data_IF_829460496226
#
_entry.id   IF_829460496226
#
_cell.length_a   1.000
_cell.length_b   1.000
_cell.length_c   1.000
_cell.angle_alpha   90.00
_cell.angle_beta   90.00
_cell.angle_gamma   90.00
#
_symmetry.space_group_name_H-M   'P 1'
#
loop_
_entity.id
_entity.type
_entity.pdbx_description
1 polymer ?
#
# COMPACT_ATOMS: atom_id res chain seq x y z
N UNK A 1 14.35 -34.18 -2.50
CA UNK A 1 13.10 -33.96 -3.62
C UNK A 1 12.48 -32.87 -4.03
N UNK A 2 12.37 -31.44 -4.46
CA UNK A 2 13.75 -31.15 -5.30
C UNK A 2 14.59 -30.04 -4.86
N UNK A 3 15.74 -29.54 -5.33
CA UNK A 3 16.07 -28.35 -4.84
C UNK A 3 16.74 -28.36 -6.50
N UNK A 4 17.11 -26.47 -6.36
CA UNK A 4 17.99 -26.10 -7.41
C UNK A 4 17.11 -25.43 -8.67
N UNK A 5 17.67 -24.39 -9.39
CA UNK A 5 19.04 -23.71 -9.40
C UNK A 5 18.83 -22.04 -9.80
N UNK A 6 19.64 -21.07 -8.86
CA UNK A 6 20.15 -19.90 -9.42
C UNK A 6 20.90 -20.12 -10.18
N UNK A 7 20.28 -19.26 -11.65
CA UNK A 7 21.48 -18.94 -13.01
C UNK A 7 21.78 -17.54 -13.54
N UNK A 8 22.62 -17.21 -13.01
CA UNK A 8 23.80 -16.14 -13.50
C UNK A 8 23.99 -16.28 -14.46
N UNK A 9 23.73 -15.10 -15.72
CA UNK A 9 24.21 -14.64 -17.02
C UNK A 9 24.13 -13.16 -17.05
N UNK A 10 25.28 -12.57 -16.58
CA UNK A 10 26.46 -11.96 -17.43
C UNK A 10 26.26 -10.69 -18.86
N UNK A 11 26.62 -9.89 -18.61
CA UNK A 11 26.53 -9.35 -19.76
C UNK A 11 27.72 -9.23 -20.75
N UNK A 12 27.68 -9.49 -21.73
CA UNK A 12 28.98 -8.88 -22.58
C UNK A 12 28.19 -7.55 -23.62
N UNK A 13 29.28 -6.52 -24.10
CA UNK A 13 28.76 -5.72 -24.63
C UNK A 13 29.32 -5.32 -26.04
N UNK A 14 29.20 -4.64 -27.00
CA UNK A 14 29.89 -4.61 -28.27
C UNK A 14 29.14 -4.20 -29.33
N UNK A 15 28.45 -2.98 -29.86
CA UNK A 15 28.83 -2.41 -31.61
C UNK A 15 29.02 -1.25 -31.17
N UNK A 16 30.32 -0.60 -31.75
CA UNK A 16 30.76 0.49 -32.44
C UNK A 16 30.20 0.64 -33.50
N UNK A 17 29.94 1.58 -34.18
CA UNK A 17 31.24 3.07 -33.90
C UNK A 17 30.74 3.78 -34.85
N UNK A 18 30.29 5.06 -34.42
CA UNK A 18 30.56 6.25 -34.85
C UNK A 18 30.36 7.63 -35.74
N UNK A 19 31.09 8.44 -36.02
CA UNK A 19 30.30 9.92 -35.30
C UNK A 19 29.95 10.97 -37.05
N UNK A 20 29.67 12.18 -36.36
CA UNK A 20 29.35 13.18 -37.51
C UNK A 20 28.20 14.01 -37.38
N UNK A 21 27.82 15.01 -36.84
CA UNK A 21 28.57 16.76 -37.21
C UNK A 21 27.41 17.26 -37.66
N UNK A 22 26.39 18.14 -37.61
CA UNK A 22 26.48 19.56 -37.70
C UNK A 22 25.61 20.18 -36.59
N UNK A 23 26.07 21.10 -35.77
CA UNK A 23 25.07 22.61 -35.48
C UNK A 23 24.20 23.21 -36.84
N UNK A 24 22.85 23.16 -36.56
CA UNK A 24 22.25 24.85 -37.13
C UNK A 24 20.98 25.14 -35.96
N UNK A 25 22.14 26.19 -35.58
CA UNK A 25 20.60 27.14 -34.94
C UNK A 25 20.23 28.30 -35.85
N UNK A 26 18.76 28.58 -36.08
CA UNK A 26 17.97 29.24 -37.27
C UNK A 26 17.52 30.01 -36.02
N UNK A 27 17.81 31.23 -35.53
CA UNK A 27 17.13 32.60 -35.23
C UNK A 27 16.23 33.45 -36.23
N UNK A 28 15.57 33.23 -36.66
CA UNK A 28 14.69 34.75 -37.59
C UNK A 28 13.67 35.86 -36.66
N UNK A 29 13.67 36.72 -36.33
CA UNK A 29 13.43 37.78 -36.38
C UNK A 29 13.40 38.76 -37.63
N UNK A 30 12.12 39.30 -37.86
CA UNK A 30 11.95 40.25 -38.91
C UNK A 30 9.90 40.49 -38.76
N UNK A 31 9.56 41.25 -37.44
CA UNK A 31 9.50 42.67 -37.72
C UNK A 31 7.68 42.89 -38.74
N UNK A 32 7.25 43.91 -38.37
CA UNK A 32 6.48 44.77 -38.99
C UNK A 32 5.54 44.85 -40.49
N UNK A 33 4.54 44.49 -40.84
CA UNK A 33 3.54 46.05 -41.19
C UNK A 33 2.27 45.69 -41.04
N UNK A 34 1.24 47.08 -40.05
CA UNK A 34 0.14 47.64 -40.57
C UNK A 34 -1.55 46.41 -41.52
N UNK A 35 -2.21 46.00 -41.14
CA UNK A 35 -3.63 46.98 -41.04
C UNK A 35 -4.62 46.75 -42.28
N UNK A 36 -6.23 46.46 -42.43
CA UNK A 36 -6.72 45.84 -42.05
C UNK A 36 -7.95 45.12 -42.99
N UNK A 37 -9.16 44.35 -42.58
CA UNK A 37 -10.24 44.40 -43.64
C UNK A 37 -10.39 43.67 -44.64
N UNK A 38 -11.10 42.20 -44.97
CA UNK A 38 -12.61 42.14 -44.92
C UNK A 38 -13.09 40.62 -45.86
N UNK A 39 -14.13 40.17 -44.97
CA UNK A 39 -15.09 39.90 -45.66
C UNK A 39 -14.43 38.37 -46.73
N UNK A 40 -15.32 37.54 -46.87
CA UNK A 40 -16.02 36.25 -47.21
C UNK A 40 -15.59 34.97 -47.29
N UNK A 41 -16.57 34.10 -47.53
CA UNK A 41 -16.72 32.56 -47.59
C UNK A 41 -15.86 31.76 -48.55
N UNK A 42 -15.70 30.82 -48.26
CA UNK A 42 -16.02 29.33 -48.63
C UNK A 42 -14.63 28.31 -48.57
N UNK A 43 -14.71 27.04 -48.23
CA UNK A 43 -14.09 25.95 -48.58
C UNK A 43 -13.18 25.78 -49.45
N UNK A 44 -11.89 25.30 -48.99
CA UNK A 44 -11.10 24.36 -49.68
C UNK A 44 -10.36 23.37 -48.54
N UNK A 45 -10.94 22.08 -48.45
CA UNK A 45 -10.43 20.94 -47.61
C UNK A 45 -9.20 20.58 -47.99
N UNK A 46 -8.19 20.88 -47.04
CA UNK A 46 -6.88 20.44 -46.98
C UNK A 46 -6.21 19.65 -45.62
N UNK A 47 -6.79 18.49 -45.96
CA UNK A 47 -6.13 17.51 -44.70
C UNK A 47 -4.46 17.33 -45.05
N UNK A 48 -3.89 17.63 -43.55
CA UNK A 48 -3.09 16.88 -42.89
C UNK A 48 -2.21 17.70 -41.71
N UNK A 49 -1.63 17.43 -40.90
CA UNK A 49 -1.18 15.79 -40.54
C UNK A 49 -1.53 15.54 -39.09
N UNK A 50 -1.95 14.35 -38.66
CA UNK A 50 -1.88 14.03 -37.37
C UNK A 50 -0.59 14.37 -36.07
N UNK A 51 -1.17 15.80 -36.03
CA UNK A 51 -0.39 15.82 -33.95
C UNK A 51 -1.21 16.09 -33.43
N UNK A 52 -2.34 14.89 -32.89
CA UNK A 52 -3.13 14.95 -31.56
C UNK A 52 -2.42 13.18 -31.02
N UNK A 53 -1.36 13.53 -30.52
CA UNK A 53 -0.91 12.00 -29.33
C UNK A 53 -0.37 12.48 -27.97
N UNK A 54 -0.11 13.79 -28.22
CA UNK A 54 0.68 13.96 -26.27
C UNK A 54 -0.28 14.22 -25.59
N UNK A 55 -0.80 15.36 -25.63
CA UNK A 55 -2.18 15.87 -25.33
C UNK A 55 -2.76 15.22 -23.86
N UNK A 56 -3.20 13.88 -24.68
CA UNK A 56 -4.53 13.06 -24.25
C UNK A 56 -3.37 11.57 -23.78
N UNK A 57 -2.16 11.68 -23.75
CA UNK A 57 -1.23 10.67 -22.80
C UNK A 57 -1.55 11.17 -21.51
N UNK A 58 -0.75 11.95 -21.63
CA UNK A 58 0.09 12.89 -20.26
C UNK A 58 -1.55 13.26 -19.31
N UNK A 59 -2.40 13.51 -19.71
CA UNK A 59 -3.49 13.80 -19.01
C UNK A 59 -4.10 12.66 -18.28
N UNK A 60 -4.07 11.45 -19.13
CA UNK A 60 -4.60 9.76 -18.20
C UNK A 60 -3.50 8.97 -17.69
N UNK A 61 -2.44 9.87 -17.70
CA UNK A 61 -0.86 9.19 -16.58
C UNK A 61 -1.64 10.15 -15.37
N UNK A 62 -2.11 11.46 -15.51
CA UNK A 62 -2.01 12.13 -14.71
C UNK A 62 -3.52 11.64 -13.57
N UNK A 63 -4.33 11.55 -14.04
CA UNK A 63 -5.88 10.99 -13.54
C UNK A 63 -5.89 9.67 -13.06
N UNK A 64 -4.71 8.57 -13.83
CA UNK A 64 -4.55 7.34 -13.81
C UNK A 64 -3.89 7.27 -11.69
N UNK A 65 -2.57 8.23 -12.05
CA UNK A 65 -2.01 8.19 -11.14
C UNK A 65 -2.57 9.06 -9.73
N UNK A 66 -3.30 9.80 -9.59
CA UNK A 66 -4.33 9.96 -8.65
C UNK A 66 -5.34 9.56 -8.08
N UNK A 67 -6.16 8.53 -9.18
CA UNK A 67 -6.94 7.78 -8.77
C UNK A 67 -6.47 6.32 -7.40
N UNK A 68 -4.87 6.07 -8.47
CA UNK A 68 -4.13 5.20 -7.97
C UNK A 68 -3.87 5.36 -6.22
N UNK A 69 -3.61 6.59 -5.97
CA UNK A 69 -3.21 7.49 -5.01
C UNK A 69 -4.20 7.73 -3.83
N UNK A 70 -5.27 7.83 -4.36
CA UNK A 70 -6.63 8.12 -3.24
C UNK A 70 -7.71 6.37 -2.99
N UNK A 71 -7.26 5.51 -3.97
CA UNK A 71 -7.73 4.52 -3.42
C UNK A 71 -6.48 3.68 -2.76
N UNK A 72 -5.38 3.60 -2.97
CA UNK A 72 -4.34 2.61 -2.26
C UNK A 72 -4.46 2.51 -0.77
N UNK A 73 -4.59 3.85 0.00
CA UNK A 73 -4.99 3.58 1.00
C UNK A 73 -6.11 2.39 1.41
N UNK A 74 -7.21 2.46 0.88
CA UNK A 74 -8.36 1.29 1.32
C UNK A 74 -7.54 0.25 0.45
N UNK A 75 -7.22 0.24 -0.04
CA UNK A 75 -6.13 -1.44 -0.48
C UNK A 75 -5.42 -2.04 0.59
N UNK A 76 -4.30 -1.19 0.90
CA UNK A 76 -3.78 -1.18 1.90
C UNK A 76 -3.70 -1.58 2.91
N UNK A 77 -4.91 -0.69 3.92
CA UNK A 77 -5.33 -1.04 4.72
C UNK A 77 -6.55 -2.59 4.99
N UNK A 78 -7.44 -2.69 3.86
CA UNK A 78 -8.10 -4.21 3.61
C UNK A 78 -7.10 -5.07 3.89
N UNK A 79 -5.79 -4.76 3.10
CA UNK A 79 -4.68 -5.66 3.33
C UNK A 79 -4.28 -6.02 5.06
N UNK A 80 -4.29 -4.53 5.54
CA UNK A 80 -3.92 -4.93 7.33
C UNK A 80 -4.74 -5.53 7.90
N UNK A 81 -6.30 -5.05 7.64
CA UNK A 81 -7.29 -6.18 8.33
C UNK A 81 -7.47 -7.50 7.71
N UNK A 82 -7.28 -7.97 6.43
CA UNK A 82 -7.10 -9.29 6.16
C UNK A 82 -6.19 -9.86 7.07
N UNK A 83 -5.05 -9.22 7.34
CA UNK A 83 -3.69 -10.05 7.77
C UNK A 83 -4.48 -10.02 9.49
N UNK A 84 -4.51 -8.67 10.16
CA UNK A 84 -5.16 -8.86 11.58
C UNK A 84 -6.45 -10.47 11.65
N UNK A 85 -6.93 -10.57 10.48
CA UNK A 85 -8.02 -11.44 10.60
C UNK A 85 -7.02 -12.63 10.69
N UNK A 86 -6.59 -13.07 9.84
CA UNK A 86 -5.71 -14.28 9.47
C UNK A 86 -4.92 -14.53 11.10
N UNK A 87 -4.25 -13.61 11.70
CA UNK A 87 -3.79 -13.82 12.72
C UNK A 87 -4.83 -14.08 13.95
N UNK A 88 -5.94 -13.85 13.65
CA UNK A 88 -6.91 -14.52 15.00
C UNK A 88 -7.77 -15.77 14.83
N UNK A 89 -7.66 -15.98 13.28
CA UNK A 89 -8.00 -17.42 13.50
C UNK A 89 -6.65 -18.36 13.33
N UNK A 90 -5.76 -17.93 12.46
CA UNK A 90 -4.46 -19.19 12.70
C UNK A 90 -3.96 -19.14 14.34
N UNK A 91 -3.37 -18.12 15.23
CA UNK A 91 -2.98 -18.20 16.39
C UNK A 91 -4.40 -18.88 17.30
N UNK A 92 -5.47 -18.33 16.97
CA UNK A 92 -6.88 -18.62 17.62
C UNK A 92 -6.86 -20.34 17.53
N UNK A 93 -6.65 -21.20 16.59
CA UNK A 93 -6.70 -22.27 16.80
C UNK A 93 -5.74 -22.93 17.80
N UNK A 94 -4.63 -22.76 18.19
CA UNK A 94 -3.87 -23.25 19.52
C UNK A 94 -4.77 -22.98 21.04
N UNK A 95 -5.85 -22.12 20.76
CA UNK A 95 -6.50 -22.10 21.82
C UNK A 95 -7.90 -22.99 21.71
N UNK A 96 -8.30 -23.80 20.51
CA UNK A 96 -9.29 -24.73 20.72
C UNK A 96 -9.59 -25.34 22.44
N UNK A 97 -10.91 -25.61 22.38
CA UNK A 97 -10.64 -26.31 24.21
C UNK A 97 -10.55 -28.04 23.72
N UNK A 98 -10.58 -28.56 22.28
CA UNK A 98 -10.10 -29.95 21.77
C UNK A 98 -8.42 -30.58 21.99
N UNK A 99 -7.97 -28.76 22.03
CA UNK A 99 -6.19 -28.82 22.13
C UNK A 99 -6.20 -28.58 23.33
N UNK A 100 -6.56 -27.64 24.37
CA UNK A 100 -5.91 -27.51 25.50
C UNK A 100 -6.48 -28.59 26.50
N UNK A 101 -7.72 -29.38 26.35
CA UNK A 101 -8.40 -30.27 27.56
C UNK A 101 -7.44 -31.56 27.18
N UNK A 102 -6.60 -32.00 26.11
CA UNK A 102 -5.54 -32.64 25.85
C UNK A 102 -4.52 -32.80 25.71
N UNK A 103 -3.43 -33.35 27.57
CA UNK A 103 -2.63 -32.99 28.23
C UNK A 103 -1.42 -33.59 27.17
N UNK A 104 -2.13 -34.35 25.99
CA UNK A 104 -0.76 -34.99 25.17
C UNK A 104 -0.95 -34.77 23.92
N UNK A 105 -1.66 -33.30 23.86
CA UNK A 105 -1.56 -33.03 22.18
C UNK A 105 -0.53 -32.01 22.05
N UNK A 106 0.85 -32.10 20.75
CA UNK A 106 1.41 -31.46 20.47
C UNK A 106 1.03 -29.90 20.63
N UNK A 107 0.55 -29.09 20.27
CA UNK A 107 0.57 -28.40 20.02
C UNK A 107 1.02 -27.16 20.57
N UNK A 108 1.23 -27.33 22.24
CA UNK A 108 2.12 -26.53 22.72
C UNK A 108 3.68 -26.64 22.51
N UNK A 109 4.00 -27.47 22.09
CA UNK A 109 5.69 -28.02 21.59
C UNK A 109 5.66 -27.20 20.37
N UNK A 110 4.55 -27.33 19.58
CA UNK A 110 4.74 -26.78 17.94
C UNK A 110 4.52 -25.10 18.27
N UNK A 111 3.90 -24.92 18.86
CA UNK A 111 3.48 -22.99 19.28
C UNK A 111 4.48 -22.18 18.97
N UNK A 112 5.84 -21.98 19.48
CA UNK A 112 7.08 -21.12 19.91
C UNK A 112 7.63 -21.50 18.28
N UNK A 113 7.70 -22.57 17.38
CA UNK A 113 8.29 -22.82 16.03
C UNK A 113 7.44 -22.24 15.57
N UNK A 114 6.55 -22.71 15.43
CA UNK A 114 4.71 -21.93 14.34
C UNK A 114 5.17 -20.55 14.35
N UNK A 115 4.83 -19.78 15.78
CA UNK A 115 4.92 -18.03 16.45
C UNK A 115 5.86 -17.72 15.71
N UNK A 116 7.31 -18.26 15.71
CA UNK A 116 8.33 -17.78 15.00
C UNK A 116 8.22 -17.67 13.64
N UNK A 117 8.37 -18.31 13.19
CA UNK A 117 7.99 -18.72 10.95
C UNK A 117 7.16 -17.39 10.88
N UNK A 118 5.52 -17.42 11.29
CA UNK A 118 4.17 -16.28 11.32
C UNK A 118 4.73 -15.53 11.32
N UNK A 119 5.67 -14.83 12.51
CA UNK A 119 5.62 -13.16 12.92
C UNK A 119 6.82 -12.61 12.25
N UNK A 120 7.63 -13.64 11.92
CA UNK A 120 9.11 -13.51 10.39
C UNK A 120 8.36 -12.54 9.47
N UNK A 121 6.96 -13.73 9.01
CA UNK A 121 6.61 -12.74 7.75
C UNK A 121 5.41 -12.03 8.30
N UNK A 122 5.50 -11.88 9.03
CA UNK A 122 4.08 -10.79 9.89
C UNK A 122 4.58 -9.22 10.08
N UNK A 123 5.93 -9.24 10.67
CA UNK A 123 6.21 -8.22 10.52
C UNK A 123 6.49 -6.97 9.18
N UNK A 124 6.99 -8.38 8.48
CA UNK A 124 6.77 -7.88 6.77
C UNK A 124 5.50 -7.10 6.45
N UNK A 125 4.73 -7.77 6.75
CA UNK A 125 3.01 -7.41 6.06
C UNK A 125 3.03 -6.49 6.91
N UNK A 126 3.03 -6.04 8.16
CA UNK A 126 3.07 -4.87 9.12
C UNK A 126 4.12 -3.45 8.69
N UNK A 127 4.93 -3.89 8.46
CA UNK A 127 5.91 -2.72 7.78
C UNK A 127 5.52 -2.43 6.45
N UNK A 128 4.88 -3.44 5.43
CA UNK A 128 4.41 -2.75 3.77
C UNK A 128 3.12 -2.40 3.89
N UNK A 129 2.03 -2.54 5.04
CA UNK A 129 1.07 -1.58 4.92
C UNK A 129 0.96 -0.82 6.00
N UNK A 130 0.81 -0.71 7.20
CA UNK A 130 0.72 0.46 8.07
C UNK A 130 1.44 2.04 7.81
N UNK A 131 2.95 1.79 7.50
CA UNK A 131 3.27 3.27 7.71
C UNK A 131 2.96 3.59 5.85
N UNK A 132 3.01 3.18 4.66
CA UNK A 132 2.50 3.44 3.35
C UNK A 132 1.05 3.97 3.44
N UNK A 133 -0.15 3.39 4.13
CA UNK A 133 -1.25 3.63 4.34
C UNK A 133 -0.99 4.86 4.93
N UNK A 134 -0.25 5.26 5.88
CA UNK A 134 -0.01 6.15 6.45
C UNK A 134 0.19 7.56 6.16
N UNK A 135 1.01 7.47 5.64
CA UNK A 135 1.89 8.53 4.56
C UNK A 135 1.37 8.92 3.51
N UNK A 136 0.42 7.99 2.66
CA UNK A 136 -0.39 8.12 1.49
C UNK A 136 -1.86 8.82 2.28
N UNK A 137 -2.31 8.32 3.54
CA UNK A 137 -3.38 9.15 3.98
C UNK A 137 -3.10 10.67 4.44
N UNK A 138 -2.18 10.63 5.00
CA UNK A 138 -1.61 12.06 5.26
C UNK A 138 -1.79 12.90 3.47
N UNK A 139 -1.18 12.59 2.56
CA UNK A 139 -0.90 13.21 1.32
C UNK A 139 -2.40 13.47 0.75
N UNK A 140 -3.28 12.56 1.18
CA UNK A 140 -4.42 12.67 0.58
C UNK A 140 -5.19 13.64 1.63
N UNK A 141 -5.16 13.48 2.83
CA UNK A 141 -5.43 14.70 3.54
C UNK A 141 -5.36 16.40 3.69
N UNK A 142 -3.87 16.46 2.51
CA UNK A 142 -3.59 17.39 2.16
C UNK A 142 -3.73 18.05 0.88
N UNK A 143 -4.76 17.45 0.27
CA UNK A 143 -5.25 17.16 -1.17
C UNK A 143 -6.72 18.42 -1.60
N UNK A 144 -6.48 18.85 -2.65
CA UNK A 144 -7.59 19.87 -3.17
C UNK A 144 -9.32 19.10 -2.46
N UNK A 145 -8.99 18.43 -2.36
CA UNK A 145 -10.67 17.26 -1.90
C UNK A 145 -11.72 18.16 -1.02
N UNK A 146 -12.89 17.21 -0.97
CA UNK A 146 -13.72 18.16 0.43
C UNK A 146 -13.02 17.99 1.77
N UNK A 147 -13.68 19.06 2.33
CA UNK A 147 -13.05 19.28 3.98
C UNK A 147 -13.53 17.85 4.66
N UNK A 148 -14.78 17.10 4.53
CA UNK A 148 -14.92 15.66 4.50
C UNK A 148 -13.93 14.34 4.35
N UNK A 149 -13.69 14.28 3.12
CA UNK A 149 -13.04 13.41 2.85
C UNK A 149 -11.47 13.75 3.13
N UNK A 150 -11.06 14.87 3.57
CA UNK A 150 -9.74 15.47 3.75
C UNK A 150 -9.40 14.60 5.74
N UNK A 151 -10.46 15.17 6.71
CA UNK A 151 -10.73 14.68 7.50
C UNK A 151 -10.77 13.23 8.02
N UNK A 152 -11.36 12.48 7.32
CA UNK A 152 -11.26 10.76 7.49
C UNK A 152 -10.18 10.45 7.03
N UNK A 153 -9.22 10.60 5.84
CA UNK A 153 -8.07 10.52 5.78
C UNK A 153 -7.16 10.49 6.65
N UNK A 154 -7.46 11.72 7.18
CA UNK A 154 -6.26 12.31 8.43
C UNK A 154 -6.55 11.21 10.16
N UNK A 155 -7.96 11.28 10.15
CA UNK A 155 -8.44 10.27 11.07
C UNK A 155 -7.94 8.41 10.84
N UNK A 156 -7.88 8.52 9.70
CA UNK A 156 -7.56 7.03 9.32
C UNK A 156 -6.06 6.95 9.36
N UNK A 157 -4.99 8.10 9.14
CA UNK A 157 -3.73 7.78 9.40
C UNK A 157 -3.87 8.40 11.08
N UNK A 158 -4.39 8.79 11.91
CA UNK A 158 -3.99 8.83 13.22
C UNK A 158 -4.74 7.37 13.56
N UNK A 159 -5.33 6.90 13.92
CA UNK A 159 -5.87 5.45 13.90
C UNK A 159 -4.76 4.39 13.61
N UNK A 160 -4.27 4.36 12.38
CA UNK A 160 -3.20 3.89 11.60
C UNK A 160 -1.69 3.49 12.46
N UNK A 161 -1.37 5.08 12.75
CA UNK A 161 -0.32 5.48 13.94
C UNK A 161 -1.06 5.08 15.23
N UNK A 162 -1.89 4.78 15.79
CA UNK A 162 -2.40 4.15 17.05
C UNK A 162 -1.96 2.81 17.35
N UNK A 163 -1.84 1.90 15.91
CA UNK A 163 -1.64 0.50 15.84
C UNK A 163 -0.30 0.55 16.40
N UNK A 164 0.34 1.35 16.62
CA UNK A 164 2.00 1.05 17.02
C UNK A 164 2.32 0.81 18.81
N UNK A 165 0.88 1.71 19.14
CA UNK A 165 1.29 1.96 20.71
C UNK A 165 1.18 0.40 21.65
N UNK A 166 0.37 -0.70 21.16
CA UNK A 166 0.18 -1.81 20.95
C UNK A 166 1.76 -2.48 21.18
N UNK A 167 2.45 -1.87 20.40
CA UNK A 167 3.41 -2.86 19.74
C UNK A 167 4.48 -3.24 20.96
N UNK A 168 4.96 -2.34 21.88
CA UNK A 168 5.73 -3.06 22.96
C UNK A 168 5.02 -4.04 24.21
N UNK A 169 3.67 -3.88 23.94
CA UNK A 169 2.91 -4.98 25.17
C UNK A 169 2.84 -6.56 24.55
N UNK A 170 2.86 -6.66 22.88
CA UNK A 170 2.88 -7.34 22.29
C UNK A 170 4.25 -8.23 21.99
N UNK A 171 5.21 -7.89 21.75
CA UNK A 171 6.26 -7.99 21.72
C UNK A 171 6.43 -8.71 22.79
N UNK A 172 6.40 -8.13 24.28
CA UNK A 172 6.77 -8.94 24.91
C UNK A 172 6.06 -10.44 25.10
N UNK A 173 4.79 -10.43 24.85
CA UNK A 173 4.07 -11.16 25.11
C UNK A 173 4.33 -12.75 24.02
N UNK A 174 4.21 -12.32 22.58
CA UNK A 174 5.49 -12.68 21.56
C UNK A 174 6.65 -13.69 21.71
N UNK A 175 7.42 -12.43 23.16
CA UNK A 175 8.52 -13.46 23.42
C UNK A 175 8.33 -14.34 24.48
N UNK A 176 7.46 -14.17 24.99
CA UNK A 176 6.75 -15.31 26.22
C UNK A 176 6.05 -16.54 25.51
N UNK A 177 5.63 -16.44 24.50
CA UNK A 177 4.97 -17.60 23.86
C UNK A 177 5.90 -18.39 22.98
N UNK A 178 7.02 -17.68 22.60
CA UNK A 178 8.17 -17.90 21.63
C UNK A 178 9.30 -18.46 22.50
N UNK A 179 9.01 -18.39 23.44
CA UNK A 179 10.24 -18.66 24.25
C UNK A 179 10.35 -20.76 24.82
N UNK A 180 11.31 -21.57 24.28
CA UNK A 180 11.60 -22.69 24.21
C UNK A 180 12.41 -23.41 25.32
N UNK A 181 12.78 -22.68 26.57
CA UNK A 181 13.02 -22.73 27.85
C UNK A 181 12.37 -23.10 28.45
N UNK A 182 10.99 -22.72 28.42
CA UNK A 182 9.06 -22.70 29.04
C UNK A 182 8.57 -23.94 28.21
N UNK A 183 9.18 -24.52 27.22
CA UNK A 183 8.34 -25.38 26.15
C UNK A 183 7.51 -26.54 27.19
N UNK A 184 6.48 -26.33 27.48
CA UNK A 184 5.50 -27.30 28.06
C UNK A 184 5.14 -26.70 29.30
N UNK A 185 5.53 -25.73 29.58
CA UNK A 185 4.75 -24.39 30.60
C UNK A 185 4.00 -23.79 29.78
N UNK A 186 2.51 -23.96 30.17
CA UNK A 186 1.84 -22.58 29.54
C UNK A 186 2.17 -21.24 28.81
N UNK A 187 2.37 -21.57 27.28
CA UNK A 187 2.71 -20.52 26.63
C UNK A 187 1.40 -20.48 25.83
N UNK A 188 0.18 -21.38 25.76
CA UNK A 188 -0.87 -20.82 25.42
C UNK A 188 -1.76 -19.87 26.47
N UNK A 189 -1.61 -19.52 27.81
CA UNK A 189 -2.04 -18.35 28.50
C UNK A 189 -1.24 -17.04 27.93
N UNK A 190 -0.07 -16.87 27.73
CA UNK A 190 0.50 -15.75 26.83
C UNK A 190 -0.21 -15.48 25.89
N UNK A 191 -0.56 -16.50 25.04
CA UNK A 191 -1.26 -16.74 23.23
C UNK A 191 -2.61 -16.33 23.77
N UNK A 192 -3.76 -16.20 24.83
CA UNK A 192 -4.66 -15.92 25.58
C UNK A 192 -4.67 -14.40 25.73
N UNK A 193 -4.11 -14.00 26.29
CA UNK A 193 -3.40 -12.77 26.76
C UNK A 193 -3.17 -11.77 25.61
N UNK A 194 -2.09 -12.61 24.61
CA UNK A 194 -1.88 -11.79 23.44
C UNK A 194 -2.94 -11.92 22.35
N UNK A 195 -4.19 -12.59 22.15
CA UNK A 195 -5.35 -13.09 21.69
C UNK A 195 -6.21 -11.87 21.86
N UNK A 196 -6.37 -11.90 22.85
CA UNK A 196 -7.16 -10.50 23.91
C UNK A 196 -6.64 -9.16 23.32
N UNK A 197 -5.55 -8.68 23.48
CA UNK A 197 -4.81 -7.40 23.37
C UNK A 197 -5.07 -7.31 21.59
N UNK A 198 -4.99 -7.97 20.62
CA UNK A 198 -4.84 -8.58 19.27
C UNK A 198 -6.37 -8.09 19.35
N UNK A 199 -6.82 -8.91 19.56
CA UNK A 199 -8.50 -8.14 19.32
C UNK A 199 -8.71 -6.81 19.53
N UNK A 200 -8.46 -6.73 20.83
CA UNK A 200 -9.11 -5.16 21.21
C UNK A 200 -8.25 -3.98 19.98
N UNK A 201 -7.13 -4.36 20.34
CA UNK A 201 -6.37 -3.41 18.84
C UNK A 201 -7.04 -3.32 17.32
N UNK A 202 -7.96 -4.38 16.67
CA UNK A 202 -8.27 -4.68 16.06
C UNK A 202 -9.68 -4.19 15.60
N UNK A 203 -10.66 -4.09 17.16
CA UNK A 203 -11.47 -3.51 17.26
C UNK A 203 -11.36 -2.15 16.79
N UNK A 204 -10.53 -1.69 18.22
CA UNK A 204 -10.21 -0.26 18.79
C UNK A 204 -9.27 1.00 17.53
N UNK A 205 -9.18 -0.10 16.54
CA UNK A 205 -7.64 0.98 15.75
C UNK A 205 -7.49 0.54 14.49
N UNK A 206 -7.91 -0.85 13.98
CA UNK A 206 -7.62 -0.99 12.82
C UNK A 206 -8.76 -0.93 12.17
N UNK A 207 -10.25 -1.44 12.43
CA UNK A 207 -11.38 -1.48 11.96
C UNK A 207 -11.63 0.05 11.90
N UNK A 208 -11.67 1.10 12.72
CA UNK A 208 -12.14 2.42 12.73
C UNK A 208 -11.00 3.20 11.59
N UNK A 209 -9.92 2.45 11.67
CA UNK A 209 -8.91 2.80 10.41
C UNK A 209 -9.59 3.20 9.14
N UNK A 210 -9.70 1.49 9.01
CA UNK A 210 -10.23 1.08 8.11
C UNK A 210 -11.82 1.72 7.22
N UNK A 211 -12.90 1.65 8.32
CA UNK A 211 -14.05 2.42 8.15
C UNK A 211 -14.17 4.05 7.38
N UNK A 212 -12.67 4.95 8.24
CA UNK A 212 -12.56 6.25 7.91
C UNK A 212 -12.10 6.04 6.63
N UNK A 213 -10.99 5.88 6.03
CA UNK A 213 -10.35 5.25 5.00
C UNK A 213 -11.25 4.95 3.53
N UNK A 214 -12.43 3.43 4.36
CA UNK A 214 -13.25 3.48 3.47
C UNK A 214 -14.20 4.80 2.89
N UNK A 215 -14.20 5.71 3.81
CA UNK A 215 -15.71 6.00 3.72
C UNK A 215 -15.18 7.81 3.20
N UNK A 216 -13.51 8.49 3.19
CA UNK A 216 -13.12 9.11 2.54
C UNK A 216 -12.85 8.48 0.92
N UNK A 217 -12.25 7.49 0.83
CA UNK A 217 -12.42 6.82 -0.71
C UNK A 217 -13.82 6.87 -1.07
N UNK A 218 -14.74 6.31 -0.75
CA UNK A 218 -16.35 6.70 -1.05
C UNK A 218 -16.62 7.97 -1.65
N UNK A 219 -16.09 9.16 -0.57
CA UNK A 219 -16.33 10.19 -0.78
C UNK A 219 -15.72 11.16 -2.39
N UNK A 220 -14.58 10.06 -2.15
CA UNK A 220 -13.57 10.66 -3.28
C UNK A 220 -14.09 10.20 -4.69
N UNK A 221 -14.65 9.25 -4.62
CA UNK A 221 -15.22 8.83 -6.14
C UNK A 221 -16.35 9.28 -6.41
N UNK A 222 -16.91 9.75 -5.41
CA UNK A 222 -18.35 10.76 -5.29
C UNK A 222 -17.96 12.24 -5.96
N UNK A 223 -17.15 12.39 -5.62
CA UNK A 223 -16.55 14.13 -6.10
C UNK A 223 -15.81 13.96 -7.19
N UNK A 224 -15.38 12.95 -7.66
CA UNK A 224 -14.44 12.64 -8.57
C UNK A 224 -12.88 12.66 -8.53
N UNK A 225 -12.17 11.97 -9.20
CA UNK A 225 -10.37 12.12 -8.81
C UNK A 225 -9.79 13.46 -9.11
N UNK A 226 -10.81 14.95 -8.75
CA UNK A 226 -10.30 15.86 -8.99
C UNK A 226 -9.04 16.40 -7.64
#
# INVERSE_FOLDING_TARGET
>A
MLMQGFGNAELDPKTELSPNMMIVVRIRLITLAHRPCTCEKLLIARQSPVMASSFGSDNIVSQLGTALLRISPLVISSASLMFSWSQDISLGAFLHPSLLNDAGHPSGKLLPRYLSAFMSAGLWGIGLTYPPATVICVVNSLSRQSRAARNLYLAGAVFSIAHFCWGPTMFALLGRIGDVKTAGVRNEDALKEWMRKHRARTLLVNIPAFLCILAATLITITEGFT
#
